data_IF_757811380916
#
_entry.id   IF_757811380916
#
_cell.length_a   1.000
_cell.length_b   1.000
_cell.length_c   1.000
_cell.angle_alpha   90.00
_cell.angle_beta   90.00
_cell.angle_gamma   90.00
#
_symmetry.space_group_name_H-M   'P 1'
#
loop_
_entity.id
_entity.type
_entity.pdbx_description
1 polymer ?
#
# COMPACT_ATOMS: atom_id res chain seq x y z
N UNK A 1 -19.09 -15.24 42.66
CA UNK A 1 -18.85 -13.98 42.00
C UNK A 1 -18.33 -14.91 40.63
N UNK A 2 -17.41 -16.27 40.49
CA UNK A 2 -16.93 -17.04 39.23
C UNK A 2 -18.75 -17.36 38.69
N UNK A 3 -19.48 -17.19 38.90
CA UNK A 3 -20.64 -18.13 38.50
C UNK A 3 -21.84 -16.85 37.77
N UNK A 4 -21.56 -15.35 37.97
CA UNK A 4 -22.09 -14.13 37.73
C UNK A 4 -21.84 -13.85 36.40
N UNK A 5 -20.30 -14.43 36.27
CA UNK A 5 -19.54 -14.05 34.54
C UNK A 5 -19.90 -14.79 33.59
N UNK A 6 -19.83 -16.09 33.71
CA UNK A 6 -20.52 -17.10 33.06
C UNK A 6 -21.46 -16.90 32.20
N UNK A 7 -22.63 -16.26 32.85
CA UNK A 7 -23.78 -15.79 32.37
C UNK A 7 -24.06 -14.74 31.50
N UNK A 8 -22.92 -13.76 31.94
CA UNK A 8 -23.15 -12.35 30.98
C UNK A 8 -22.40 -12.96 29.75
N UNK A 9 -21.25 -13.81 29.71
CA UNK A 9 -20.90 -14.39 28.77
C UNK A 9 -21.00 -15.05 27.88
N UNK A 10 -22.33 -15.99 27.68
CA UNK A 10 -22.76 -16.52 27.09
C UNK A 10 -24.07 -16.55 26.33
N UNK A 11 -24.73 -15.23 27.25
CA UNK A 11 -26.05 -14.52 26.37
C UNK A 11 -25.59 -13.75 25.27
N UNK A 12 -24.29 -12.86 25.16
CA UNK A 12 -23.91 -11.67 24.12
C UNK A 12 -23.65 -12.85 23.18
N UNK A 13 -22.66 -13.72 23.24
CA UNK A 13 -22.84 -14.74 22.13
C UNK A 13 -23.64 -15.45 21.27
N UNK A 14 -24.80 -15.55 22.04
CA UNK A 14 -25.82 -16.23 21.10
C UNK A 14 -27.15 -15.53 20.50
N UNK A 15 -26.69 -13.75 20.86
CA UNK A 15 -27.43 -13.25 20.42
C UNK A 15 -27.07 -12.41 18.89
N UNK A 16 -25.72 -12.76 18.58
CA UNK A 16 -24.88 -12.84 17.31
C UNK A 16 -24.92 -13.42 16.43
N UNK A 17 -25.69 -14.44 16.61
CA UNK A 17 -26.22 -15.58 15.71
C UNK A 17 -27.38 -15.99 14.84
N UNK A 18 -28.39 -14.72 15.16
CA UNK A 18 -29.82 -15.37 15.15
C UNK A 18 -30.48 -13.90 13.92
N UNK A 19 -29.99 -12.81 13.97
CA UNK A 19 -30.65 -11.87 12.92
C UNK A 19 -29.91 -11.75 11.78
N UNK A 20 -29.29 -12.57 10.86
CA UNK A 20 -29.59 -11.90 9.33
C UNK A 20 -30.66 -12.24 8.88
N UNK A 21 -31.95 -11.17 9.30
CA UNK A 21 -32.60 -10.68 8.27
C UNK A 21 -32.20 -9.36 7.87
N UNK A 22 -32.70 -9.46 6.65
CA UNK A 22 -32.04 -8.09 6.23
C UNK A 22 -32.95 -7.70 6.78
N UNK A 23 -33.06 -6.22 7.22
CA UNK A 23 -33.47 -4.76 7.69
C UNK A 23 -32.73 -4.04 6.66
N UNK A 24 -32.86 -3.01 6.02
CA UNK A 24 -32.11 -2.39 5.48
C UNK A 24 -32.36 -1.20 6.43
N UNK A 25 -31.89 -0.72 7.34
CA UNK A 25 -31.78 0.22 8.02
C UNK A 25 -31.02 1.66 7.47
N UNK A 26 -31.85 2.22 7.06
CA UNK A 26 -31.29 3.62 6.55
C UNK A 26 -29.96 4.36 7.32
N UNK A 27 -28.77 4.37 7.22
CA UNK A 27 -28.04 5.27 7.58
C UNK A 27 -28.63 6.84 7.78
N UNK A 28 -27.82 7.42 9.22
CA UNK A 28 -28.49 8.58 8.99
C UNK A 28 -27.70 9.51 8.30
N UNK A 29 -28.08 10.48 7.70
CA UNK A 29 -27.31 11.13 6.79
C UNK A 29 -26.92 12.33 8.04
N UNK A 30 -25.46 12.68 8.50
CA UNK A 30 -25.00 13.23 9.47
C UNK A 30 -23.80 14.28 8.96
N UNK A 31 -23.44 14.46 7.41
CA UNK A 31 -22.77 15.24 6.33
C UNK A 31 -23.45 16.80 6.63
N UNK A 32 -24.50 16.99 6.32
CA UNK A 32 -25.32 18.67 7.05
C UNK A 32 -25.44 18.66 8.31
N UNK A 33 -25.46 17.80 9.65
CA UNK A 33 -25.27 18.14 11.01
C UNK A 33 -24.01 18.49 11.62
N UNK A 34 -24.00 19.56 12.73
CA UNK A 34 -23.07 19.68 13.38
C UNK A 34 -22.16 18.72 13.90
N UNK A 35 -22.60 17.43 14.41
CA UNK A 35 -22.14 16.58 14.86
C UNK A 35 -21.02 15.79 13.59
N UNK A 36 -21.92 15.79 12.47
CA UNK A 36 -20.91 15.12 11.57
C UNK A 36 -20.13 16.10 10.84
N UNK A 37 -20.28 17.08 11.05
CA UNK A 37 -18.60 18.48 11.11
C UNK A 37 -17.92 18.07 11.92
N UNK A 38 -18.42 18.06 13.05
CA UNK A 38 -17.48 17.78 14.44
C UNK A 38 -16.63 16.24 14.05
N UNK A 39 -17.19 15.48 13.31
CA UNK A 39 -16.26 13.86 13.07
C UNK A 39 -15.29 14.88 11.97
N UNK A 40 -15.89 15.35 10.97
CA UNK A 40 -15.02 15.73 10.08
C UNK A 40 -13.77 16.59 10.35
N UNK A 41 -13.74 17.61 11.46
CA UNK A 41 -12.95 18.07 12.12
C UNK A 41 -11.76 17.57 12.93
N UNK A 42 -12.13 15.96 13.33
CA UNK A 42 -11.38 15.11 14.09
C UNK A 42 -10.54 14.47 13.13
N UNK A 43 -11.28 14.40 11.50
CA UNK A 43 -10.47 13.42 10.40
C UNK A 43 -9.42 14.14 10.30
N UNK A 44 -9.72 15.78 10.26
CA UNK A 44 -8.86 17.11 9.57
C UNK A 44 -7.75 16.85 10.28
N UNK A 45 -8.32 17.11 12.06
CA UNK A 45 -6.97 17.24 12.89
C UNK A 45 -6.02 15.28 12.84
N UNK A 46 -6.79 14.90 13.14
CA UNK A 46 -6.11 13.65 12.92
C UNK A 46 -5.23 13.30 11.81
N UNK A 47 -5.63 13.83 10.56
CA UNK A 47 -4.51 13.57 9.15
C UNK A 47 -3.87 14.66 9.22
N UNK A 48 -3.80 15.79 10.10
CA UNK A 48 -2.81 16.40 9.70
C UNK A 48 -1.63 16.13 10.75
N UNK A 49 -1.92 15.33 11.63
CA UNK A 49 -0.46 14.78 12.90
C UNK A 49 -0.01 13.30 11.54
N UNK A 50 -0.76 12.91 11.06
CA UNK A 50 -0.62 11.57 10.04
C UNK A 50 0.67 12.42 9.29
N UNK A 51 0.19 12.98 8.72
CA UNK A 51 0.90 14.15 7.26
C UNK A 51 2.62 14.67 8.13
N UNK A 52 2.06 15.21 9.45
CA UNK A 52 3.29 15.76 10.01
C UNK A 52 4.00 15.00 10.99
N UNK A 53 4.16 13.32 10.76
CA UNK A 53 5.14 12.48 11.13
C UNK A 53 6.29 13.07 11.29
N UNK A 54 7.05 13.64 10.53
CA UNK A 54 8.40 13.89 10.46
C UNK A 54 8.82 15.66 11.21
N UNK A 55 8.02 16.29 11.26
CA UNK A 55 7.59 17.51 12.23
C UNK A 55 7.96 17.41 13.79
N UNK A 56 6.87 16.29 14.02
CA UNK A 56 6.52 15.98 15.39
C UNK A 56 7.46 14.63 16.07
N UNK A 57 8.09 13.57 15.03
CA UNK A 57 8.33 12.33 15.36
C UNK A 57 7.97 11.60 15.85
N UNK A 58 6.47 11.35 15.49
CA UNK A 58 5.35 10.89 15.72
C UNK A 58 5.12 9.74 15.21
N UNK A 59 5.21 8.38 14.89
CA UNK A 59 4.44 7.72 14.02
C UNK A 59 3.52 7.52 13.26
N UNK A 60 2.86 7.75 12.48
CA UNK A 60 2.05 8.19 11.98
C UNK A 60 0.70 6.97 12.35
N UNK A 61 1.08 5.44 12.83
CA UNK A 61 0.01 4.89 13.11
C UNK A 61 -0.52 5.27 14.42
N UNK A 62 0.07 5.88 15.49
CA UNK A 62 -0.57 6.57 16.66
C UNK A 62 -1.78 7.54 16.18
N UNK A 63 -1.58 8.92 15.43
CA UNK A 63 -2.68 9.56 15.45
C UNK A 63 -3.93 8.54 14.55
N UNK A 64 -3.33 8.01 13.67
CA UNK A 64 -4.78 7.26 12.45
C UNK A 64 -5.26 6.20 13.26
N UNK A 65 -4.76 5.57 14.28
CA UNK A 65 -5.23 4.35 15.14
C UNK A 65 -6.32 5.55 16.04
N UNK A 66 -5.82 6.46 16.77
CA UNK A 66 -6.86 7.39 17.72
C UNK A 66 -7.90 7.90 17.01
N UNK A 67 -7.52 8.47 15.96
CA UNK A 67 -8.32 9.07 15.06
C UNK A 67 -9.45 7.96 14.65
N UNK A 68 -9.09 7.02 13.77
CA UNK A 68 -10.36 5.81 13.67
C UNK A 68 -11.07 5.51 14.94
N UNK A 69 -10.44 4.73 15.53
CA UNK A 69 -10.97 4.20 16.84
C UNK A 69 -12.14 5.18 17.47
N UNK A 70 -11.42 6.62 17.56
CA UNK A 70 -12.52 7.75 18.30
C UNK A 70 -13.63 8.10 17.46
N UNK A 71 -13.34 7.82 16.04
CA UNK A 71 -15.09 8.54 15.41
C UNK A 71 -15.45 7.46 15.51
N UNK A 72 -15.41 6.48 15.60
CA UNK A 72 -16.28 5.07 15.90
C UNK A 72 -17.14 4.93 17.09
N UNK A 73 -16.09 5.39 18.24
CA UNK A 73 -16.60 5.73 19.53
C UNK A 73 -17.89 6.29 19.70
N UNK A 74 -17.23 8.28 19.09
CA UNK A 74 -18.14 9.04 18.92
C UNK A 74 -19.77 8.66 18.03
N UNK A 75 -19.34 8.21 17.01
CA UNK A 75 -20.78 7.46 15.66
C UNK A 75 -21.63 6.49 17.15
N UNK A 76 -20.78 6.00 17.65
CA UNK A 76 -21.87 4.85 18.85
C UNK A 76 -22.30 5.56 20.13
N UNK A 77 -21.75 6.36 20.45
CA UNK A 77 -22.03 7.12 21.53
C UNK A 77 -22.99 7.93 20.58
N UNK A 78 -23.33 8.60 19.90
CA UNK A 78 -24.25 9.50 19.28
C UNK A 78 -25.79 8.65 18.95
N UNK A 79 -25.64 7.30 18.30
CA UNK A 79 -26.64 6.49 18.26
C UNK A 79 -27.32 6.40 19.77
N UNK A 80 -26.31 5.74 20.38
CA UNK A 80 -26.61 5.28 21.86
C UNK A 80 -28.08 6.43 22.60
N UNK A 81 -27.21 7.71 22.49
CA UNK A 81 -28.02 9.05 22.80
C UNK A 81 -29.30 9.41 22.40
N UNK A 82 -29.22 9.47 21.28
CA UNK A 82 -30.06 9.89 20.05
C UNK A 82 -31.54 8.70 20.34
N UNK A 83 -31.18 7.76 20.48
CA UNK A 83 -31.98 6.26 20.71
C UNK A 83 -32.28 5.72 18.92
N UNK A 84 -31.41 5.71 17.78
CA UNK A 84 -31.08 5.33 16.95
C UNK A 84 -31.23 3.88 16.80
N UNK A 85 -31.45 3.72 15.80
CA UNK A 85 -31.43 1.85 15.25
C UNK A 85 -30.19 1.75 14.69
N UNK A 86 -29.54 0.63 15.54
CA UNK A 86 -28.06 0.41 15.52
C UNK A 86 -27.60 -1.02 14.65
N UNK A 87 -28.83 -1.18 13.75
CA UNK A 87 -28.49 -2.25 12.17
C UNK A 87 -28.02 -1.72 11.73
N UNK A 88 -28.39 -0.75 10.76
CA UNK A 88 -27.02 -0.09 9.50
C UNK A 88 -25.84 0.03 10.60
N UNK A 89 -25.19 0.63 11.69
CA UNK A 89 -23.93 0.84 12.32
C UNK A 89 -23.26 -0.39 12.50
N UNK A 90 -24.19 -1.79 12.72
CA UNK A 90 -23.53 -2.81 13.03
C UNK A 90 -23.11 -3.33 11.88
N UNK A 91 -23.92 -3.21 10.75
CA UNK A 91 -23.65 -3.81 9.18
C UNK A 91 -22.02 -3.35 8.70
N UNK A 92 -22.09 -2.00 8.93
CA UNK A 92 -21.00 -1.07 8.44
C UNK A 92 -19.91 -1.64 9.32
N UNK A 93 -20.21 -1.55 10.57
CA UNK A 93 -19.31 -1.88 10.81
C UNK A 93 -18.66 -3.66 10.94
N UNK A 94 -19.44 -4.61 10.75
CA UNK A 94 -19.00 -5.88 9.82
C UNK A 94 -18.28 -5.45 9.26
N UNK A 95 -18.68 -4.77 7.94
CA UNK A 95 -18.04 -4.73 6.52
C UNK A 95 -17.01 -4.07 6.72
N UNK A 96 -16.79 -3.34 7.65
CA UNK A 96 -15.54 -2.46 7.55
C UNK A 96 -14.56 -3.07 8.29
N UNK A 97 -14.94 -4.10 9.57
CA UNK A 97 -13.89 -5.26 10.30
C UNK A 97 -13.47 -6.06 8.92
N UNK A 98 -13.98 -6.87 8.17
CA UNK A 98 -14.27 -7.93 6.99
C UNK A 98 -12.82 -7.22 5.81
N UNK A 99 -13.42 -6.30 5.76
CA UNK A 99 -12.63 -5.08 4.47
C UNK A 99 -10.75 -5.50 5.30
N UNK A 100 -10.81 -4.87 6.58
CA UNK A 100 -9.73 -4.08 7.24
C UNK A 100 -9.30 -5.81 7.05
N UNK A 101 -9.66 -7.08 7.92
CA UNK A 101 -9.15 -7.99 8.10
C UNK A 101 -8.61 -9.05 6.71
N UNK A 102 -9.06 -8.76 5.73
CA UNK A 102 -8.90 -9.07 4.23
C UNK A 102 -7.15 -8.32 4.21
N UNK A 103 -7.29 -6.77 4.40
CA UNK A 103 -5.59 -6.29 4.26
C UNK A 103 -4.93 -6.86 4.96
N UNK A 104 -5.19 -6.95 6.27
CA UNK A 104 -4.44 -6.74 7.11
C UNK A 104 -3.73 -8.44 7.14
N UNK A 105 -4.97 -9.59 6.45
CA UNK A 105 -3.89 -10.52 6.68
C UNK A 105 -2.79 -10.90 5.31
N UNK A 106 -3.62 -10.56 4.20
CA UNK A 106 -3.23 -10.25 2.67
C UNK A 106 -1.42 -9.50 3.03
N UNK A 107 -1.05 -8.28 4.32
CA UNK A 107 -0.09 -7.67 4.09
C UNK A 107 0.94 -8.57 5.58
N UNK A 108 -0.41 -9.03 6.30
CA UNK A 108 0.69 -9.64 7.25
C UNK A 108 1.39 -10.91 6.51
N UNK A 109 0.88 -11.48 5.94
CA UNK A 109 2.00 -13.14 5.42
C UNK A 109 2.75 -12.28 4.02
N UNK A 110 2.56 -11.20 3.25
CA UNK A 110 3.30 -10.76 2.33
C UNK A 110 4.83 -10.45 3.41
N UNK A 111 4.55 -9.43 4.10
CA UNK A 111 5.49 -8.34 5.20
C UNK A 111 6.43 -9.81 5.63
N UNK A 112 5.26 -10.83 6.08
CA UNK A 112 6.28 -12.13 6.79
C UNK A 112 7.37 -13.03 5.59
N UNK A 113 6.93 -13.22 4.07
CA UNK A 113 7.62 -13.93 3.25
C UNK A 113 8.38 -12.85 2.93
N UNK A 114 8.54 -11.78 2.73
CA UNK A 114 9.79 -10.44 2.65
C UNK A 114 10.58 -10.29 4.07
N UNK A 115 10.19 -10.80 5.03
CA UNK A 115 11.01 -11.38 6.26
C UNK A 115 12.13 -12.39 6.27
N UNK A 116 11.26 -13.38 5.94
CA UNK A 116 12.24 -14.82 5.83
C UNK A 116 13.31 -14.42 4.37
N UNK A 117 12.86 -13.91 3.50
CA UNK A 117 13.93 -13.66 2.49
C UNK A 117 14.72 -12.45 3.09
N UNK A 118 15.05 -11.52 3.68
CA UNK A 118 15.49 -11.02 4.56
C UNK A 118 16.52 -12.09 5.09
N UNK A 119 15.92 -12.82 6.09
CA UNK A 119 16.63 -13.61 6.62
C UNK A 119 17.62 -14.67 5.72
N UNK A 120 17.52 -14.94 4.87
CA UNK A 120 18.32 -16.16 3.73
C UNK A 120 19.32 -15.11 2.78
N UNK A 121 19.57 -13.95 3.41
CA UNK A 121 20.11 -13.02 2.30
C UNK A 121 20.01 -12.86 0.98
N UNK A 122 18.53 -12.80 0.51
CA UNK A 122 18.19 -13.06 -0.93
C UNK A 122 18.12 -11.24 -1.50
N UNK A 123 18.51 -10.42 -0.44
CA UNK A 123 18.33 -9.18 -0.85
C UNK A 123 19.73 -8.43 -0.68
N UNK A 124 20.52 -9.03 0.14
CA UNK A 124 22.10 -8.68 0.78
C UNK A 124 22.87 -9.40 -0.83
N UNK A 125 22.50 -10.86 -1.01
CA UNK A 125 22.97 -11.26 -2.49
C UNK A 125 22.97 -10.60 -3.67
N UNK A 126 21.71 -9.65 -3.95
CA UNK A 126 21.27 -9.01 -4.73
C UNK A 126 22.04 -7.87 -4.93
N UNK A 127 22.48 -7.20 -3.45
CA UNK A 127 23.30 -6.14 -3.03
C UNK A 127 24.64 -6.23 -3.33
N UNK A 128 25.53 -7.55 -3.43
CA UNK A 128 26.42 -7.66 -3.46
C UNK A 128 27.09 -7.56 -4.54
N UNK A 129 25.65 -8.42 -5.48
CA UNK A 129 25.82 -8.75 -7.22
C UNK A 129 26.20 -6.96 -8.18
N UNK A 130 25.01 -6.21 -7.41
CA UNK A 130 25.16 -4.83 -8.07
C UNK A 130 26.47 -4.70 -7.79
N UNK A 131 26.97 -4.26 -6.54
CA UNK A 131 28.62 -3.67 -6.47
C UNK A 131 29.70 -4.54 -6.86
N UNK A 132 29.62 -5.65 -6.99
CA UNK A 132 30.36 -6.69 -7.85
C UNK A 132 30.19 -6.11 -9.09
N UNK A 133 29.52 -5.50 -9.62
CA UNK A 133 28.78 -5.47 -11.42
C UNK A 133 30.03 -3.97 -11.66
N UNK A 134 30.82 -3.40 -10.82
CA UNK A 134 31.55 -2.45 -11.43
C UNK A 134 30.85 -1.11 -12.15
N UNK A 135 29.63 -1.12 -11.76
CA UNK A 135 28.78 -0.30 -12.42
C UNK A 135 29.26 1.50 -12.11
N UNK A 136 29.26 2.47 -13.27
CA UNK A 136 28.71 3.95 -12.87
C UNK A 136 27.74 4.11 -12.48
N UNK A 137 27.57 5.85 -11.90
CA UNK A 137 26.27 5.84 -11.18
C UNK A 137 25.09 5.76 -11.85
N UNK A 138 25.25 6.13 -13.32
CA UNK A 138 24.16 6.00 -14.34
C UNK A 138 23.58 5.03 -14.32
N UNK A 139 24.45 3.85 -14.66
CA UNK A 139 23.95 2.49 -14.55
C UNK A 139 23.61 1.83 -13.67
N UNK A 140 23.87 2.52 -12.16
CA UNK A 140 23.91 1.81 -10.88
C UNK A 140 21.98 2.56 -10.74
N UNK A 141 21.83 3.80 -11.18
CA UNK A 141 20.55 4.51 -11.32
C UNK A 141 19.54 4.01 -11.91
N UNK A 142 20.00 3.46 -13.20
CA UNK A 142 18.78 2.67 -13.80
C UNK A 142 18.63 1.62 -13.49
N UNK A 143 19.87 0.53 -13.15
CA UNK A 143 19.62 -0.37 -12.50
C UNK A 143 18.48 -1.06 -11.26
N UNK A 144 19.35 0.28 -10.55
CA UNK A 144 18.09 0.19 -9.01
C UNK A 144 16.66 0.91 -9.69
N UNK A 145 16.14 1.51 -10.36
CA UNK A 145 15.12 1.97 -10.74
C UNK A 145 14.36 0.84 -11.35
N UNK A 146 15.26 0.20 -12.40
CA UNK A 146 14.55 -1.19 -12.98
C UNK A 146 13.75 -2.42 -12.08
N UNK A 147 15.13 -2.70 -11.12
CA UNK A 147 14.41 -3.51 -10.25
C UNK A 147 13.59 -2.95 -8.88
N UNK A 148 13.51 -1.98 -8.63
CA UNK A 148 12.04 -1.51 -7.96
C UNK A 148 10.98 -1.39 -8.89
N UNK A 149 11.03 -0.80 -10.01
CA UNK A 149 9.68 -1.45 -10.58
C UNK A 149 9.36 -2.92 -11.27
N UNK A 150 10.44 -3.57 -10.99
CA UNK A 150 9.53 -5.39 -11.15
C UNK A 150 9.88 -5.98 -9.94
N UNK A 151 10.36 -5.60 -8.92
CA UNK A 151 10.25 -6.31 -7.30
C UNK A 151 8.97 -5.39 -6.88
N UNK A 152 8.91 -4.58 -7.40
CA UNK A 152 7.38 -3.87 -6.37
C UNK A 152 5.66 -4.51 -6.55
N UNK A 153 5.74 -4.85 -8.04
CA UNK A 153 4.48 -5.73 -8.54
C UNK A 153 4.69 -6.94 -7.04
N UNK A 154 5.53 -7.46 -6.51
CA UNK A 154 5.44 -8.92 -5.60
C UNK A 154 5.57 -8.29 -4.32
N UNK A 155 6.70 -7.33 -3.94
CA UNK A 155 6.99 -7.55 -2.60
C UNK A 155 6.37 -5.98 -2.73
N UNK A 156 5.50 -5.29 -2.48
CA UNK A 156 5.03 -4.12 -2.46
C UNK A 156 5.95 -2.92 -2.72
N UNK A 157 5.27 -1.75 -2.62
CA UNK A 157 6.37 -0.13 -2.76
C UNK A 157 7.37 0.20 -1.97
N UNK A 158 6.30 0.26 -0.83
CA UNK A 158 7.10 0.66 0.64
C UNK A 158 8.36 -0.62 0.86
N UNK A 159 8.23 -1.67 1.00
CA UNK A 159 9.63 -2.64 0.82
C UNK A 159 10.56 -2.75 0.13
N UNK A 160 10.35 -2.61 -1.33
CA UNK A 160 10.59 -2.45 -2.37
C UNK A 160 11.51 -1.02 -2.11
N UNK A 161 11.15 0.15 -2.12
CA UNK A 161 12.18 1.34 -1.24
C UNK A 161 12.64 1.26 -0.63
N UNK A 162 12.51 0.40 0.69
CA UNK A 162 13.56 0.21 1.62
C UNK A 162 14.54 -0.38 1.27
N UNK A 163 14.28 -1.65 0.73
CA UNK A 163 15.15 -2.16 0.19
C UNK A 163 16.09 -1.75 -0.57
N UNK A 164 15.78 -1.06 -2.14
CA UNK A 164 16.80 -0.50 -2.74
C UNK A 164 17.63 0.87 -2.07
N UNK A 165 16.66 1.46 -1.30
CA UNK A 165 17.54 2.97 -0.65
C UNK A 165 18.77 2.52 -0.09
N UNK A 166 18.22 1.38 0.82
CA UNK A 166 19.41 0.85 1.54
C UNK A 166 20.44 0.29 1.43
N UNK A 167 20.64 -0.56 -0.47
CA UNK A 167 21.53 -1.25 -1.43
C UNK A 167 21.62 0.45 -1.76
N UNK A 168 21.37 1.57 -2.22
CA UNK A 168 21.81 3.08 -2.83
C UNK A 168 23.03 3.60 -1.85
N UNK A 169 22.87 3.43 0.01
CA UNK A 169 23.27 3.69 0.99
C UNK A 169 24.83 3.30 1.29
N UNK A 170 24.55 2.24 0.80
CA UNK A 170 25.49 1.24 0.71
C UNK A 170 26.93 1.74 -0.33
N UNK A 171 25.80 1.27 -1.58
CA UNK A 171 26.93 2.24 -2.83
C UNK A 171 27.27 3.41 -2.56
N UNK A 172 26.91 4.22 -1.81
CA UNK A 172 27.63 5.50 -1.89
C UNK A 172 27.02 6.65 -0.76
N UNK A 173 27.45 6.95 0.46
CA UNK A 173 26.94 7.74 1.55
C UNK A 173 26.93 8.69 1.47
N UNK A 174 27.40 9.94 1.04
CA UNK A 174 28.09 11.23 0.91
C UNK A 174 27.35 12.16 -0.20
N UNK A 175 27.56 11.32 -1.59
CA UNK A 175 27.05 12.08 -2.95
C UNK A 175 25.69 12.49 -2.89
N UNK A 176 25.19 13.45 -2.81
CA UNK A 176 23.79 13.75 -2.53
C UNK A 176 23.50 14.09 -4.34
N UNK A 177 24.38 14.06 -5.23
CA UNK A 177 23.98 14.62 -6.34
C UNK A 177 23.88 13.22 -6.68
N UNK A 178 24.27 11.68 -6.80
CA UNK A 178 23.88 10.89 -6.75
C UNK A 178 22.36 10.34 -6.37
N UNK A 179 22.57 10.37 -4.48
CA UNK A 179 21.64 10.25 -3.92
C UNK A 179 20.30 10.56 -4.48
N UNK A 180 20.11 11.32 -3.97
CA UNK A 180 18.58 12.46 -4.53
C UNK A 180 18.16 11.49 -5.69
N UNK A 181 18.51 11.97 -6.94
CA UNK A 181 17.68 11.54 -8.29
C UNK A 181 17.76 9.89 -7.77
N UNK A 182 18.59 9.44 -7.46
CA UNK A 182 18.36 8.02 -7.45
C UNK A 182 17.29 7.60 -6.26
N UNK A 183 17.05 7.82 -5.02
CA UNK A 183 16.29 7.86 -4.31
C UNK A 183 14.68 8.34 -4.68
N UNK A 184 14.63 9.29 -5.70
CA UNK A 184 12.92 9.88 -6.34
C UNK A 184 12.65 8.63 -7.45
N UNK A 185 13.81 8.27 -8.26
CA UNK A 185 13.68 6.68 -9.11
C UNK A 185 13.39 6.09 -8.58
N UNK A 186 13.51 5.36 -7.44
CA UNK A 186 13.54 4.03 -6.48
C UNK A 186 11.90 4.36 -6.25
N UNK A 187 11.74 5.19 -5.68
CA UNK A 187 10.05 5.96 -5.08
C UNK A 187 8.90 5.85 -6.43
N UNK A 188 9.06 6.34 -7.10
CA UNK A 188 8.36 6.57 -8.31
C UNK A 188 8.70 5.66 -9.24
N UNK A 189 9.75 4.26 -9.60
CA UNK A 189 9.69 3.34 -10.33
C UNK A 189 8.69 2.22 -9.31
N UNK A 190 9.16 2.14 -7.87
CA UNK A 190 8.12 1.17 -6.59
C UNK A 190 6.92 1.53 -6.48
N UNK A 191 6.48 2.90 -7.09
CA UNK A 191 5.17 3.61 -6.98
C UNK A 191 4.17 2.93 -8.58
N UNK A 192 5.44 3.03 -9.47
CA UNK A 192 4.80 2.77 -10.89
C UNK A 192 4.61 1.43 -11.40
N UNK A 193 5.74 0.67 -10.08
CA UNK A 193 5.43 -0.92 -10.60
C UNK A 193 4.56 -1.51 -9.41
N UNK A 194 4.18 -0.95 -8.72
CA UNK A 194 2.87 -1.41 -7.45
C UNK A 194 1.88 -1.30 -8.32
N UNK A 195 1.31 -0.07 -9.56
CA UNK A 195 0.35 0.21 -9.80
C UNK A 195 -0.42 -0.72 -10.78
N UNK A 196 0.49 -1.60 -11.63
CA UNK A 196 -0.07 -2.85 -12.55
C UNK A 196 -0.14 -4.45 -12.16
N UNK A 197 -0.09 -3.96 -10.72
CA UNK A 197 -0.47 -5.52 -9.89
C UNK A 197 -1.26 -5.46 -8.78
N UNK A 198 -1.84 -6.79 -8.73
CA UNK A 198 -2.53 -6.34 -7.28
C UNK A 198 -1.73 -6.50 -5.90
N UNK A 199 -0.46 -7.10 -6.38
CA UNK A 199 -0.01 -7.31 -5.15
C UNK A 199 1.20 -6.16 -4.89
N UNK A 200 1.47 -5.08 -5.76
CA UNK A 200 2.41 -4.19 -6.00
C UNK A 200 1.91 -2.75 -4.81
N UNK A 201 0.75 -2.90 -4.86
CA UNK A 201 0.54 -1.51 -3.65
C UNK A 201 -0.77 -2.00 -3.06
N UNK A 202 -1.34 -1.04 -1.90
CA UNK A 202 -2.53 -1.79 -1.10
C UNK A 202 -3.71 -1.01 -2.04
N UNK A 203 -2.97 0.16 -2.37
CA UNK A 203 -4.43 0.73 -3.44
C UNK A 203 -4.82 -0.37 -4.32
N UNK A 204 -3.84 -0.74 -4.89
CA UNK A 204 -3.95 -1.74 -6.23
C UNK A 204 -4.73 -3.12 -5.77
N UNK A 205 -4.47 -3.23 -4.53
CA UNK A 205 -5.02 -4.45 -3.68
C UNK A 205 -6.80 -4.03 -3.37
N UNK A 206 -6.51 -3.30 -3.15
CA UNK A 206 -7.80 -2.45 -2.25
C UNK A 206 -9.17 -2.51 -3.70
N UNK A 207 -8.39 -2.14 -4.63
CA UNK A 207 -9.42 -2.22 -6.11
C UNK A 207 -9.88 -3.41 -6.38
N UNK A 208 -8.99 -4.85 -6.60
CA UNK A 208 -8.65 -5.57 -6.40
C UNK A 208 -9.96 -6.36 -5.61
N UNK A 209 -9.25 -5.94 -4.11
CA UNK A 209 -10.27 -7.29 -3.40
C UNK A 209 -12.14 -6.82 -3.62
N UNK A 210 -11.92 -5.13 -4.02
CA UNK A 210 -13.71 -4.90 -4.05
C UNK A 210 -14.30 -5.15 -5.20
N UNK A 211 -13.29 -6.15 -6.17
CA UNK A 211 -14.17 -6.71 -7.18
C UNK A 211 -13.69 -5.32 -8.51
N UNK A 212 -13.44 -4.43 -8.58
CA UNK A 212 -13.17 -3.16 -9.42
C UNK A 212 -12.48 -3.13 -10.50
N UNK A 213 -12.21 -4.81 -10.97
CA UNK A 213 -11.01 -5.13 -12.07
C UNK A 213 -10.49 -6.91 -11.63
N UNK A 214 -11.11 -7.75 -13.03
CA UNK A 214 -10.04 -8.79 -12.54
C UNK A 214 -8.64 -8.60 -12.56
N UNK A 215 -7.99 -9.50 -11.79
CA UNK A 215 -6.17 -9.76 -12.17
C UNK A 215 -5.53 -8.85 -13.40
N UNK A 216 -6.28 -9.58 -14.67
CA UNK A 216 -5.88 -9.32 -15.65
C UNK A 216 -6.23 -7.83 -16.13
N UNK A 217 -6.81 -7.25 -15.80
CA UNK A 217 -6.91 -5.70 -16.17
C UNK A 217 -5.94 -4.86 -15.58
N UNK A 218 -5.63 -4.79 -14.21
CA UNK A 218 -4.35 -4.47 -13.70
C UNK A 218 -2.73 -4.49 -14.59
N UNK A 219 -2.76 -5.92 -14.99
CA UNK A 219 -1.51 -5.76 -15.98
C UNK A 219 -1.87 -5.06 -17.44
N UNK A 220 -3.09 -4.83 -17.54
CA UNK A 220 -3.12 -3.56 -19.25
C UNK A 220 -2.86 -2.15 -18.50
N UNK A 221 -2.65 -1.72 -17.68
CA UNK A 221 -1.63 -0.83 -16.73
C UNK A 221 0.03 -0.85 -16.98
N UNK A 222 0.66 -2.09 -17.41
CA UNK A 222 1.84 -2.42 -17.04
C UNK A 222 2.18 -1.08 -18.31
N UNK A 223 2.10 -0.86 -19.95
CA UNK A 223 2.28 -0.19 -20.61
C UNK A 223 2.59 1.24 -20.12
N UNK A 224 1.33 2.09 -19.38
CA UNK A 224 1.25 3.27 -18.88
C UNK A 224 2.01 3.28 -17.66
N UNK A 225 2.55 2.63 -16.85
CA UNK A 225 3.17 2.41 -15.92
C UNK A 225 4.58 2.59 -16.03
N UNK A 226 5.15 1.59 -17.07
CA UNK A 226 7.00 1.69 -17.38
C UNK A 226 7.15 2.97 -18.31
N UNK A 227 6.47 3.41 -19.10
CA UNK A 227 6.69 4.31 -19.96
C UNK A 227 6.77 5.71 -19.19
N UNK A 228 5.45 5.85 -18.39
CA UNK A 228 5.47 7.09 -17.49
C UNK A 228 6.79 6.79 -16.31
N UNK A 229 7.18 5.78 -15.84
CA UNK A 229 8.08 5.96 -14.62
C UNK A 229 9.57 6.03 -15.53
N UNK A 230 9.42 5.54 -16.96
CA UNK A 230 10.57 5.43 -17.75
C UNK A 230 10.84 6.99 -18.35
N UNK A 231 10.36 7.84 -18.76
CA UNK A 231 10.56 9.19 -18.79
C UNK A 231 10.78 10.26 -17.98
N UNK A 232 10.48 9.72 -16.40
CA UNK A 232 10.59 10.48 -15.29
C UNK A 232 12.22 9.86 -14.98
N UNK A 233 12.28 8.60 -15.40
CA UNK A 233 13.79 7.88 -14.91
C UNK A 233 14.83 8.52 -16.09
N UNK A 234 14.43 8.81 -17.41
CA UNK A 234 15.24 9.56 -18.05
C UNK A 234 15.30 10.90 -18.00
N UNK A 235 14.29 11.73 -17.30
CA UNK A 235 14.42 13.25 -16.64
C UNK A 235 15.42 13.35 -15.65
N UNK A 236 15.17 12.35 -15.18
CA UNK A 236 16.07 12.47 -14.13
C UNK A 236 17.64 12.26 -13.50
N UNK A 237 17.82 11.10 -14.78
CA UNK A 237 19.12 10.54 -15.66
C UNK A 237 20.28 11.67 -15.62
N UNK A 238 19.67 12.67 -16.14
CA UNK A 238 20.10 14.19 -16.51
C UNK A 238 20.73 14.79 -15.41
N UNK A 239 20.32 14.81 -14.03
CA UNK A 239 21.11 15.37 -12.84
C UNK A 239 21.96 14.35 -12.05
N UNK A 240 22.06 13.03 -12.72
CA UNK A 240 22.81 12.01 -12.16
C UNK A 240 24.39 12.20 -12.43
N UNK A 241 25.35 12.48 -11.65
CA UNK A 241 26.84 12.85 -11.57
C UNK A 241 27.29 11.97 -12.87
N UNK A 242 28.32 12.05 -13.05
CA UNK A 242 29.34 10.84 -14.06
C UNK A 242 30.59 10.44 -13.27
N UNK A 243 30.81 9.25 -13.22
CA UNK A 243 31.78 8.78 -12.54
C UNK A 243 31.56 7.57 -11.95
N UNK A 244 32.43 6.51 -10.56
CA UNK A 244 32.10 5.47 -10.37
C UNK A 244 31.62 5.77 -8.59
N UNK A 245 31.18 4.87 -8.02
CA UNK A 245 31.37 5.17 -6.50
C UNK A 245 32.88 4.27 -6.10
N UNK A 246 32.75 4.74 -4.36
CA UNK A 246 34.30 4.48 -4.53
C UNK A 246 34.18 2.52 -4.22
N UNK A 247 34.83 2.09 -4.37
CA UNK A 247 35.51 0.70 -4.33
C UNK A 247 35.27 0.26 -3.03
N UNK A 248 34.28 -0.55 -2.76
CA UNK A 248 34.32 -0.94 -1.01
C UNK A 248 35.02 -2.39 -1.17
N UNK A 249 36.13 -1.95 -0.82
CA UNK A 249 37.34 -3.34 -0.49
C UNK A 249 37.28 -4.18 0.22
N UNK A 250 37.08 -5.54 0.50
CA UNK A 250 36.60 -6.28 1.39
C UNK A 250 35.38 -6.20 1.75
N UNK A 251 34.95 -6.47 0.39
CA UNK A 251 33.09 -6.71 0.17
C UNK A 251 32.94 -8.52 0.41
N UNK A 252 32.82 -8.73 1.55
CA UNK A 252 32.68 -10.52 1.81
C UNK A 252 31.64 -11.23 0.95
N UNK A 253 31.57 -11.72 0.27
CA UNK A 253 30.82 -12.60 -0.72
C UNK A 253 29.41 -13.36 0.10
N UNK A 254 28.35 -12.69 -0.30
CA UNK A 254 27.44 -12.84 0.40
C UNK A 254 27.02 -13.61 -0.18
N UNK A 255 26.30 -14.88 -0.08
CA UNK A 255 24.98 -16.11 -0.86
C UNK A 255 23.96 -16.36 -0.16
N UNK A 256 22.98 -16.77 -0.80
CA UNK A 256 21.86 -16.61 -0.75
C UNK A 256 21.52 -18.22 0.77
N UNK A 257 21.18 -17.86 1.80
CA UNK A 257 21.26 -18.78 2.91
C UNK A 257 20.43 -20.33 2.18
N UNK A 258 20.62 -21.53 2.34
CA UNK A 258 19.92 -22.43 2.81
C UNK A 258 18.32 -22.29 2.43
N UNK A 259 17.86 -22.85 1.70
CA UNK A 259 16.36 -22.94 1.75
C UNK A 259 15.60 -20.97 1.39
N UNK A 260 16.45 -19.93 0.79
CA UNK A 260 15.99 -19.18 0.36
C UNK A 260 15.49 -19.05 -0.81
N UNK A 261 16.33 -20.09 -2.33
CA UNK A 261 15.65 -19.87 -3.54
C UNK A 261 13.61 -20.78 -3.30
N UNK A 262 13.63 -21.55 -2.02
CA UNK A 262 12.63 -22.71 -1.76
C UNK A 262 10.97 -21.55 -1.67
N UNK A 263 12.02 -20.27 -0.79
CA UNK A 263 10.99 -19.38 0.15
C UNK A 263 10.84 -18.54 -1.28
N UNK A 264 11.79 -18.00 -2.29
CA UNK A 264 11.21 -17.26 -3.31
C UNK A 264 9.58 -17.85 -4.10
N UNK A 265 10.05 -19.43 -4.23
CA UNK A 265 9.13 -20.13 -4.96
C UNK A 265 7.99 -19.86 -4.43
N UNK A 266 8.02 -20.38 -2.80
CA UNK A 266 6.99 -20.73 -2.04
C UNK A 266 5.97 -19.34 -2.19
N UNK A 267 6.61 -18.02 -2.22
CA UNK A 267 6.06 -16.70 -2.29
C UNK A 267 5.26 -16.58 -3.88
N UNK A 268 5.95 -16.75 -4.74
CA UNK A 268 5.06 -17.04 -6.34
C UNK A 268 3.86 -17.98 -5.93
N UNK A 269 4.26 -19.48 -5.57
CA UNK A 269 3.34 -20.34 -5.17
C UNK A 269 1.75 -19.31 -4.36
N UNK A 270 2.40 -18.67 -3.75
CA UNK A 270 1.39 -17.89 -2.73
C UNK A 270 0.65 -16.77 -3.32
N UNK A 271 1.10 -16.59 -4.13
CA UNK A 271 0.35 -15.25 -5.15
C UNK A 271 -0.23 -15.66 -6.27
N UNK A 272 -0.10 -17.30 -6.74
CA UNK A 272 -0.62 -17.85 -7.61
C UNK A 272 -2.04 -18.03 -7.14
N UNK A 273 -1.69 -18.72 -5.77
CA UNK A 273 -2.75 -19.46 -4.67
C UNK A 273 -4.24 -18.15 -4.59
N UNK A 274 -3.26 -17.20 -4.25
CA UNK A 274 -4.32 -16.01 -4.24
C UNK A 274 -5.21 -15.86 -5.60
N UNK A 275 -4.59 -15.44 -6.66
CA UNK A 275 -5.26 -15.16 -8.06
C UNK A 275 -6.22 -16.28 -8.06
N UNK A 276 -5.47 -17.58 -8.03
CA UNK A 276 -6.51 -18.74 -8.51
C UNK A 276 -7.91 -19.01 -7.62
N UNK A 277 -7.58 -18.47 -6.29
CA UNK A 277 -8.53 -18.55 -5.32
C UNK A 277 -9.91 -17.49 -5.80
N UNK A 278 -9.38 -16.51 -5.95
CA UNK A 278 -10.10 -15.34 -6.04
C UNK A 278 -11.27 -15.40 -7.39
N UNK A 279 -10.10 -16.21 -8.63
CA UNK A 279 -10.86 -15.64 -9.69
C UNK A 279 -11.60 -17.58 -10.10
N UNK A 280 -10.97 -18.68 -9.77
CA UNK A 280 -11.79 -19.71 -9.81
C UNK A 280 -12.91 -20.25 -8.42
N UNK A 281 -12.35 -19.86 -7.26
CA UNK A 281 -13.23 -20.53 -6.15
C UNK A 281 -13.98 -19.13 -5.29
N UNK A 282 -13.89 -17.65 -6.01
CA UNK A 282 -14.27 -16.32 -5.51
C UNK A 282 -14.17 -16.37 -3.67
N UNK A 283 -12.93 -17.18 -3.38
CA UNK A 283 -12.21 -16.70 -1.97
C UNK A 283 -11.97 -15.83 -2.40
N UNK A 284 -11.86 -14.49 -1.01
CA UNK A 284 -11.01 -13.38 -0.35
C UNK A 284 -9.47 -13.67 -1.02
N UNK A 285 -8.80 -12.69 -1.51
CA UNK A 285 -7.56 -13.19 -1.34
C UNK A 285 -6.58 -13.73 -0.30
N UNK A 286 -6.75 -13.13 0.90
CA UNK A 286 -6.08 -13.83 2.15
C UNK A 286 -6.15 -15.41 2.36
N UNK A 287 -6.98 -15.63 2.00
CA UNK A 287 -7.00 -17.04 2.14
C UNK A 287 -5.78 -18.04 1.43
N UNK A 288 -5.56 -17.47 -0.35
CA UNK A 288 -4.71 -18.09 -0.85
C UNK A 288 -2.85 -17.80 -0.43
N UNK A 289 -3.19 -15.91 -0.20
CA UNK A 289 -1.94 -16.17 0.99
C UNK A 289 -1.72 -16.92 2.41
N UNK A 290 -2.28 -16.66 3.27
CA UNK A 290 -2.73 -17.66 4.81
C UNK A 290 -2.45 -18.99 4.37
N UNK A 291 -2.61 -19.80 3.04
CA UNK A 291 -2.19 -21.15 2.87
C UNK A 291 -0.98 -21.33 2.47
N UNK A 292 -0.63 -20.28 1.61
CA UNK A 292 1.10 -19.87 1.18
C UNK A 292 1.58 -19.61 2.57
N UNK A 293 1.38 -18.86 3.42
CA UNK A 293 1.94 -18.85 4.88
C UNK A 293 2.01 -20.45 5.48
N UNK A 294 1.19 -20.84 5.73
CA UNK A 294 1.04 -22.29 6.48
C UNK A 294 2.16 -23.14 5.63
N UNK A 295 2.28 -22.87 3.98
CA UNK A 295 2.85 -24.14 3.83
C UNK A 295 4.69 -23.42 4.05
N UNK A 296 5.02 -22.21 3.83
CA UNK A 296 6.39 -21.56 4.21
C UNK A 296 6.76 -22.36 6.42
N UNK A 297 5.50 -22.01 6.78
CA UNK A 297 5.67 -22.53 8.36
C UNK A 297 6.36 -24.16 8.26
N UNK A 298 5.75 -24.87 7.58
CA UNK A 298 5.50 -26.27 7.13
C UNK A 298 7.06 -26.61 6.83
N UNK A 299 7.50 -25.86 5.63
CA UNK A 299 8.71 -25.90 5.23
C UNK A 299 10.04 -25.27 6.40
N UNK A 300 9.72 -24.43 6.66
CA UNK A 300 10.53 -24.23 8.14
C UNK A 300 10.87 -24.95 9.00
N UNK A 301 9.81 -25.87 9.42
CA UNK A 301 9.91 -26.63 10.37
C UNK A 301 10.34 -28.09 10.14
N UNK A 302 10.70 -28.28 8.44
CA UNK A 302 11.10 -29.53 7.77
C UNK A 302 12.76 -28.96 7.70
N UNK A 303 13.20 -27.58 7.69
CA UNK A 303 14.14 -27.33 7.35
C UNK A 303 15.07 -27.57 9.32
N UNK A 304 14.13 -26.70 9.95
CA UNK A 304 14.87 -27.06 11.31
C UNK A 304 15.18 -28.66 11.64
N UNK A 305 14.03 -29.30 11.34
CA UNK A 305 14.22 -30.70 12.04
C UNK A 305 15.17 -31.49 11.32
N UNK A 306 15.65 -31.52 9.90
CA UNK A 306 16.31 -32.27 9.51
C UNK A 306 17.41 -31.40 8.79
N UNK A 307 18.08 -30.42 8.70
CA UNK A 307 18.90 -30.03 8.27
C UNK A 307 20.00 -28.90 8.99
N UNK A 308 18.97 -29.26 10.17
CA UNK A 308 20.03 -28.13 11.41
C UNK A 308 19.96 -26.56 11.57
N UNK A 309 19.43 -25.88 10.28
CA UNK A 309 19.26 -24.78 10.26
C UNK A 309 17.56 -23.65 10.41
N UNK A 310 17.99 -22.82 11.54
CA UNK A 310 17.16 -22.75 12.06
C UNK A 310 16.40 -21.00 11.15
N UNK A 311 15.26 -21.50 11.30
CA UNK A 311 14.27 -20.48 10.25
C UNK A 311 13.58 -20.63 11.26
N UNK A 312 13.13 -19.59 12.13
CA UNK A 312 11.89 -18.90 12.60
C UNK A 312 11.03 -17.96 12.58
N UNK A 313 9.91 -18.72 11.70
CA UNK A 313 8.90 -17.56 10.94
C UNK A 313 7.97 -16.86 12.26
N UNK A 314 7.91 -17.39 13.78
CA UNK A 314 7.31 -15.84 14.31
C UNK A 314 8.55 -15.51 14.87
N UNK A 315 10.04 -15.19 14.81
CA UNK A 315 10.70 -14.26 14.34
C UNK A 315 10.45 -12.84 13.25
N UNK A 316 10.35 -13.81 12.43
CA UNK A 316 9.95 -13.13 10.94
C UNK A 316 8.84 -12.63 11.50
N UNK A 317 7.78 -13.11 12.06
CA UNK A 317 6.73 -12.38 11.93
C UNK A 317 6.72 -11.13 13.07
N UNK A 318 7.63 -11.21 13.95
CA UNK A 318 7.52 -10.74 15.23
C UNK A 318 8.65 -9.59 14.68
N UNK A 319 9.11 -9.45 13.01
CA UNK A 319 10.16 -8.36 13.24
C UNK A 319 8.96 -7.64 11.88
N UNK A 320 7.70 -7.77 11.38
CA UNK A 320 7.09 -6.79 10.32
C UNK A 320 6.38 -5.86 10.75
N UNK A 321 6.64 -4.42 9.74
CA UNK A 321 6.49 -3.03 10.66
C UNK A 321 5.10 -3.36 11.37
N UNK A 322 4.35 -3.68 12.32
CA UNK A 322 3.57 -3.64 13.44
C UNK A 322 2.77 -2.28 13.00
N UNK A 323 3.57 -1.16 13.21
CA UNK A 323 3.26 -0.52 13.12
C UNK A 323 2.16 0.28 11.76
N UNK A 324 2.97 -0.10 10.14
CA UNK A 324 2.41 0.21 9.08
C UNK A 324 0.95 -0.77 9.30
N UNK A 325 0.66 -1.99 9.50
CA UNK A 325 -0.23 -2.83 9.94
C UNK A 325 -1.87 -2.08 10.58
N UNK A 326 -1.21 -1.58 11.66
CA UNK A 326 -1.97 -0.66 12.92
C UNK A 326 -2.45 0.78 12.42
N UNK A 327 -1.87 1.34 11.16
CA UNK A 327 -1.64 2.39 10.29
C UNK A 327 -3.02 2.41 9.48
N UNK A 328 -3.22 1.33 8.65
CA UNK A 328 -3.78 0.85 7.98
C UNK A 328 -5.04 0.48 8.53
N UNK A 329 -5.29 0.07 9.59
CA UNK A 329 -6.54 -0.05 10.30
C UNK A 329 -7.27 1.27 10.85
N UNK A 330 -6.43 1.81 11.22
CA UNK A 330 -7.06 3.33 11.49
C UNK A 330 -7.07 4.41 10.41
N UNK A 331 -6.61 4.30 9.52
CA UNK A 331 -7.16 5.01 8.42
C UNK A 331 -8.46 4.54 8.01
N UNK A 332 -8.17 3.31 7.67
CA UNK A 332 -9.44 2.50 7.28
C UNK A 332 -10.35 2.97 8.01
N UNK A 333 -10.80 2.91 9.45
CA UNK A 333 -11.08 2.99 10.38
C UNK A 333 -12.05 4.56 10.13
N UNK A 334 -11.10 5.77 10.13
CA UNK A 334 -11.47 6.60 10.05
C UNK A 334 -12.17 7.18 8.45
N UNK A 335 -11.88 6.65 7.67
CA UNK A 335 -12.81 6.73 6.55
C UNK A 335 -13.76 6.09 6.25
N UNK A 336 -13.83 5.00 6.58
CA UNK A 336 -15.16 4.11 7.22
C UNK A 336 -15.93 5.04 7.84
N UNK A 337 -15.90 6.02 8.92
CA UNK A 337 -16.21 6.86 9.95
C UNK A 337 -16.93 7.67 9.15
N UNK A 338 -16.53 8.64 7.83
CA UNK A 338 -16.76 9.51 7.00
C UNK A 338 -17.53 9.56 6.45
N UNK A 339 -17.39 7.85 5.70
CA UNK A 339 -18.24 7.32 4.85
C UNK A 339 -19.90 7.03 5.82
N UNK A 340 -19.76 6.24 6.87
CA UNK A 340 -21.06 6.12 7.33
C UNK A 340 -21.91 7.62 7.85
N UNK A 341 -21.20 8.48 8.11
CA UNK A 341 -21.81 9.97 8.39
C UNK A 341 -22.34 10.77 7.33
N UNK A 342 -21.98 9.62 5.97
CA UNK A 342 -22.23 10.37 4.83
C UNK A 342 -21.40 11.80 3.89
N UNK A 343 -20.31 11.71 3.95
CA UNK A 343 -19.66 12.18 3.91
C UNK A 343 -19.23 12.17 2.11
N UNK A 344 -18.92 10.67 1.98
CA UNK A 344 -18.70 10.03 0.68
C UNK A 344 -19.56 10.36 -0.67
N UNK A 345 -20.86 10.39 -0.04
CA UNK A 345 -21.88 10.83 -0.93
C UNK A 345 -21.37 11.72 -1.63
N UNK A 346 -20.68 12.93 -1.25
CA UNK A 346 -20.22 14.04 -1.89
C UNK A 346 -19.68 13.77 -2.86
N UNK A 347 -18.77 12.99 -2.85
CA UNK A 347 -17.63 12.62 -3.87
C UNK A 347 -18.15 11.64 -5.13
N UNK A 348 -19.41 11.30 -5.27
CA UNK A 348 -19.74 10.90 -6.01
C UNK A 348 -20.40 11.93 -6.85
N UNK A 349 -20.67 13.10 -5.94
CA UNK A 349 -21.73 13.98 -6.90
C UNK A 349 -20.75 14.40 -8.15
N UNK A 350 -19.06 14.49 -7.82
CA UNK A 350 -17.89 15.24 -8.43
C UNK A 350 -17.98 14.38 -9.96
N UNK A 351 -18.14 12.75 -9.58
CA UNK A 351 -18.12 11.70 -11.19
C UNK A 351 -19.42 12.32 -11.88
N UNK A 352 -21.06 12.90 -11.36
CA UNK A 352 -21.63 12.91 -11.76
C UNK A 352 -22.02 14.16 -12.39
N UNK A 353 -21.11 15.59 -11.88
CA UNK A 353 -20.48 16.68 -12.41
C UNK A 353 -19.81 16.99 -13.87
N UNK A 354 -18.64 15.90 -13.13
CA UNK A 354 -17.24 15.90 -14.49
C UNK A 354 -17.29 14.20 -14.84
N UNK A 355 -16.49 14.79 -16.31
CA UNK A 355 -16.07 13.11 -16.72
C UNK A 355 -15.16 12.76 -15.80
N UNK A 356 -15.37 10.93 -15.72
CA UNK A 356 -14.60 10.49 -14.30
C UNK A 356 -13.45 10.65 -14.86
N UNK A 357 -12.58 10.74 -15.89
CA UNK A 357 -11.24 10.78 -16.44
C UNK A 357 -10.74 11.63 -15.73
N UNK A 358 -11.26 13.36 -15.50
CA UNK A 358 -10.39 14.40 -14.63
C UNK A 358 -10.60 14.38 -13.46
N UNK A 359 -11.72 13.53 -13.16
CA UNK A 359 -11.69 13.13 -11.67
C UNK A 359 -10.47 12.49 -10.76
N UNK A 360 -10.50 10.96 -12.05
CA UNK A 360 -8.97 10.50 -11.25
C UNK A 360 -8.07 10.66 -11.71
N UNK A 361 -7.65 11.85 -12.74
CA UNK A 361 -6.41 12.74 -12.71
C UNK A 361 -6.49 13.75 -11.55
N UNK A 362 -7.44 14.38 -10.69
CA UNK A 362 -7.69 14.99 -10.07
C UNK A 362 -7.47 13.82 -8.51
N UNK A 363 -7.68 13.00 -8.51
CA UNK A 363 -7.80 12.08 -7.36
C UNK A 363 -5.99 11.54 -7.21
N UNK A 364 -5.31 11.33 -8.32
CA UNK A 364 -3.84 11.76 -8.38
C UNK A 364 -3.46 12.37 -7.47
N UNK A 365 -3.92 13.75 -8.14
CA UNK A 365 -3.05 15.49 -7.13
C UNK A 365 -3.12 15.26 -5.31
N UNK A 366 -4.45 14.46 -5.25
CA UNK A 366 -4.59 14.38 -3.76
C UNK A 366 -4.21 13.60 -3.53
N UNK A 367 -3.80 11.94 -3.91
CA UNK A 367 -2.97 11.56 -3.59
C UNK A 367 -1.24 11.48 -3.13
N UNK A 368 -1.34 12.32 -4.18
CA UNK A 368 0.02 13.51 -3.64
C UNK A 368 0.06 14.03 -2.14
N UNK A 369 -1.10 14.93 -1.87
CA UNK A 369 -1.10 15.17 -0.30
C UNK A 369 -1.35 15.01 0.94
N UNK A 370 -2.34 13.57 0.54
CA UNK A 370 -3.26 12.58 1.47
C UNK A 370 -2.14 11.54 1.46
N UNK A 371 -1.87 11.26 1.23
CA UNK A 371 -1.29 9.27 0.88
C UNK A 371 -2.50 8.24 -0.05
N UNK A 372 -1.88 7.72 -0.84
CA UNK A 372 -2.92 6.90 -1.67
C UNK A 372 -3.61 6.35 -0.89
N UNK A 373 -3.61 5.27 0.04
CA UNK A 373 -4.66 4.44 0.51
C UNK A 373 -5.83 5.01 1.10
N UNK A 374 -6.07 5.99 1.87
CA UNK A 374 -7.12 6.93 2.32
C UNK A 374 -8.07 7.40 1.27
N UNK A 375 -6.83 8.10 0.45
CA UNK A 375 -7.79 8.37 -1.11
C UNK A 375 -8.65 7.74 -1.62
N UNK A 376 -8.19 6.06 -2.41
CA UNK A 376 -8.37 4.98 -2.80
C UNK A 376 -9.43 4.50 -1.99
N UNK A 377 -9.56 3.83 -0.77
CA UNK A 377 -10.18 3.93 0.33
C UNK A 377 -11.51 4.74 -0.16
N UNK A 378 -12.17 5.86 0.19
CA UNK A 378 -12.76 7.09 -0.25
C UNK A 378 -13.55 6.97 -1.23
N UNK A 379 -12.70 6.58 -2.95
CA UNK A 379 -13.11 6.26 -3.60
C UNK A 379 -13.97 5.46 -4.25
N UNK A 380 -13.37 3.91 -3.35
CA UNK A 380 -13.99 2.30 -3.03
C UNK A 380 -15.48 2.84 -2.53
N UNK A 381 -15.29 3.19 -1.25
CA UNK A 381 -16.39 3.82 -0.29
C UNK A 381 -18.04 4.24 -1.31
N UNK A 382 -17.22 5.47 -2.03
CA UNK A 382 -17.85 6.14 -2.61
C UNK A 382 -18.91 5.40 -3.68
N UNK A 383 -17.83 4.98 -4.65
CA UNK A 383 -18.38 3.61 -5.37
C UNK A 383 -18.92 4.14 -6.65
N UNK A 384 -18.42 4.93 -7.30
CA UNK A 384 -19.06 6.19 -8.75
C UNK A 384 -19.23 4.72 -9.67
N UNK A 385 -20.39 5.18 -9.89
CA UNK A 385 -20.63 4.06 -11.15
C UNK A 385 -19.64 4.38 -12.41
N UNK A 386 -18.81 3.93 -12.81
CA UNK A 386 -17.56 4.23 -13.84
C UNK A 386 -17.05 2.65 -14.14
N UNK A 387 -16.79 2.88 -15.77
CA UNK A 387 -15.96 1.77 -16.19
C UNK A 387 -15.13 1.31 -15.25
N UNK A 388 -14.29 -0.22 -15.53
CA UNK A 388 -13.56 -1.09 -15.15
C UNK A 388 -12.23 -0.45 -15.46
N UNK A 389 -12.02 0.52 -17.11
CA UNK A 389 -11.03 1.29 -17.44
C UNK A 389 -10.69 2.45 -16.99
N UNK A 390 -11.72 3.23 -15.94
CA UNK A 390 -11.92 4.22 -15.52
C UNK A 390 -11.53 3.59 -13.77
N UNK A 391 -11.82 2.47 -13.29
CA UNK A 391 -11.56 2.14 -12.18
C UNK A 391 -9.90 2.10 -12.33
N UNK A 392 -9.39 1.67 -13.61
CA UNK A 392 -7.62 1.18 -13.62
C UNK A 392 -7.21 2.59 -13.22
N UNK A 393 -7.62 3.70 -14.04
CA UNK A 393 -7.10 5.05 -14.23
C UNK A 393 -6.85 5.31 -12.47
N UNK A 394 -7.93 5.20 -12.06
CA UNK A 394 -8.01 5.70 -10.36
C UNK A 394 -6.81 4.95 -9.62
N UNK A 395 -6.79 4.10 -10.23
CA UNK A 395 -5.70 3.06 -9.53
C UNK A 395 -4.53 3.81 -9.76
N UNK A 396 -4.05 3.66 -11.00
CA UNK A 396 -2.36 4.16 -11.42
C UNK A 396 -2.50 5.27 -10.80
N UNK A 397 -3.55 6.18 -11.39
CA UNK A 397 -3.41 7.71 -10.62
C UNK A 397 -3.24 8.03 -9.01
N UNK A 398 -4.11 6.87 -8.53
CA UNK A 398 -3.61 7.41 -6.81
C UNK A 398 -2.21 6.73 -6.60
N UNK A 399 -1.70 4.95 -7.40
CA UNK A 399 -0.60 5.15 -6.97
C UNK A 399 0.62 5.76 -7.34
N UNK A 400 0.51 6.02 -8.54
CA UNK A 400 1.84 7.13 -9.21
C UNK A 400 1.86 8.62 -8.68
N UNK A 401 0.29 8.72 -8.51
CA UNK A 401 0.36 10.41 -8.21
C UNK A 401 1.45 10.27 -6.69
N UNK A 402 0.91 9.49 -5.65
CA UNK A 402 1.82 9.53 -4.66
C UNK A 402 3.55 9.95 -4.42
N UNK A 403 3.69 9.56 -5.49
CA UNK A 403 5.02 10.15 -6.39
C UNK A 403 5.44 11.64 -6.63
N UNK A 404 4.28 12.69 -6.69
CA UNK A 404 4.74 13.75 -6.66
C UNK A 404 5.25 14.76 -6.02
N UNK A 405 4.97 14.03 -4.45
CA UNK A 405 5.23 15.22 -3.28
C UNK A 405 6.03 13.51 -2.34
N UNK A 406 7.07 13.82 -1.69
CA UNK A 406 7.85 13.01 -1.47
C UNK A 406 7.32 12.29 -0.11
N UNK A 407 5.90 13.00 0.89
CA UNK A 407 5.48 11.92 1.74
C UNK A 407 3.84 11.54 1.10
N UNK A 408 3.49 11.63 -0.14
CA UNK A 408 2.21 11.74 -0.80
C UNK A 408 2.41 9.68 -1.17
N UNK A 409 3.21 8.96 -0.70
CA UNK A 409 3.33 7.54 -0.57
C UNK A 409 3.77 7.13 0.63
N UNK A 410 3.23 5.78 0.83
CA UNK A 410 4.42 4.99 2.27
C UNK A 410 5.85 4.66 1.62
N UNK A 411 5.87 4.51 -0.08
CA UNK A 411 7.32 4.32 -0.47
C UNK A 411 8.52 6.01 0.12
N UNK A 412 7.49 6.73 -0.47
CA UNK A 412 8.17 7.98 -0.67
C UNK A 412 8.82 7.65 1.12
N UNK A 413 7.73 8.27 1.65
CA UNK A 413 7.92 8.14 3.32
C UNK A 413 9.57 7.17 3.91
N UNK A 414 9.16 6.47 3.81
CA UNK A 414 9.93 5.62 4.08
C UNK A 414 11.81 5.85 3.06
N UNK A 415 11.80 6.15 1.80
CA UNK A 415 13.14 6.57 1.42
C UNK A 415 13.37 7.63 2.55
N UNK A 416 12.66 8.73 2.64
CA UNK A 416 13.06 10.02 3.62
C UNK A 416 13.48 9.21 5.04
N UNK A 417 12.96 8.44 5.92
CA UNK A 417 12.88 8.15 6.66
C UNK A 417 14.51 7.39 6.77
N UNK A 418 14.76 6.60 5.87
CA UNK A 418 15.82 6.04 5.18
C UNK A 418 17.40 6.80 5.20
N UNK A 419 16.73 7.18 4.36
CA UNK A 419 18.19 8.71 3.93
C UNK A 419 17.81 9.90 4.33
N UNK A 420 17.75 10.18 6.02
CA UNK A 420 17.93 11.35 6.61
C UNK A 420 18.75 11.96 6.45
N UNK A 421 18.25 13.01 6.13
CA UNK A 421 19.22 14.95 5.66
C UNK A 421 20.06 14.70 4.40
N UNK A 422 19.46 13.33 3.73
CA UNK A 422 19.79 13.30 2.14
C UNK A 422 18.80 13.77 1.54
N UNK A 423 17.73 12.72 1.71
CA UNK A 423 16.82 12.98 0.99
C UNK A 423 15.42 13.49 1.60
N UNK A 424 15.25 14.37 1.09
CA UNK A 424 14.23 15.64 2.22
C UNK A 424 13.14 16.06 0.88
N UNK A 425 12.24 16.86 1.61
CA UNK A 425 10.76 17.07 1.12
C UNK A 425 11.22 18.32 -0.21
N UNK A 426 12.45 18.93 0.54
CA UNK A 426 12.64 20.09 -0.50
C UNK A 426 13.97 19.79 -1.58
N UNK A 427 14.44 18.38 -1.38
CA UNK A 427 15.35 17.93 -2.46
C UNK A 427 14.09 17.28 -3.31
N UNK A 428 13.55 16.43 -2.66
CA UNK A 428 12.23 15.90 -3.56
C UNK A 428 11.48 17.23 -4.69
N UNK A 429 11.23 17.86 -4.20
CA UNK A 429 10.14 19.52 -4.72
C UNK A 429 11.12 19.54 -5.99
N UNK A 430 12.54 19.66 -5.89
CA UNK A 430 13.19 20.24 -6.96
C UNK A 430 13.24 20.04 -8.23
N UNK A 431 12.84 18.30 -8.38
CA UNK A 431 12.67 17.53 -9.08
C UNK A 431 11.01 17.02 -9.58
N UNK A 432 9.82 17.48 -8.54
CA UNK A 432 9.17 16.73 -8.85
C UNK A 432 8.46 17.10 -10.43
N UNK A 433 8.37 17.97 -10.84
CA UNK A 433 8.48 18.06 -11.95
C UNK A 433 8.56 17.37 -13.04
N UNK A 434 9.55 16.34 -13.10
CA UNK A 434 10.29 15.23 -14.10
C UNK A 434 8.87 14.35 -13.52
N UNK A 435 8.42 14.06 -12.15
CA UNK A 435 7.80 13.25 -11.83
C UNK A 435 6.13 13.61 -12.12
N UNK A 436 5.38 14.81 -12.42
CA UNK A 436 4.68 15.30 -12.95
C UNK A 436 4.84 15.30 -14.80
N UNK A 437 5.50 15.30 -14.94
CA UNK A 437 5.57 14.87 -16.48
C UNK A 437 4.99 13.27 -16.96
N UNK A 438 5.84 12.51 -15.65
CA UNK A 438 6.08 10.70 -16.44
C UNK A 438 3.92 10.90 -16.22
N UNK A 439 3.70 11.70 -14.84
CA UNK A 439 2.76 11.45 -14.77
C UNK A 439 1.40 11.32 -15.61
N UNK A 440 1.41 12.50 -15.97
CA UNK A 440 0.40 13.05 -17.47
C UNK A 440 1.13 12.18 -18.48
N UNK A 441 2.21 11.75 -18.66
CA UNK A 441 2.44 10.65 -19.72
C UNK A 441 1.70 9.23 -19.41
N UNK A 442 2.25 8.42 -17.97
CA UNK A 442 1.27 7.37 -17.76
C UNK A 442 0.20 7.87 -18.14
N UNK A 443 -1.07 8.66 -18.06
CA UNK A 443 -2.21 9.19 -18.24
C UNK A 443 -2.39 9.13 -19.27
N UNK A 444 -1.59 9.44 -20.13
CA UNK A 444 -1.40 9.48 -21.77
C UNK A 444 -1.77 8.42 -22.32
N UNK A 445 -0.83 7.17 -22.00
CA UNK A 445 -0.50 6.17 -22.59
C UNK A 445 -2.16 5.28 -22.51
N UNK A 446 -2.65 5.19 -20.42
CA UNK A 446 -3.63 4.62 -20.30
C UNK A 446 -4.55 5.17 -21.44
N UNK A 447 -4.74 6.39 -21.72
CA UNK A 447 -5.91 7.16 -22.72
C UNK A 447 -6.06 6.80 -24.35
N UNK A 448 -4.67 6.74 -24.56
CA UNK A 448 -4.50 5.65 -25.82
C UNK A 448 -4.94 4.28 -25.80
N UNK A 449 -4.56 3.79 -24.82
CA UNK A 449 -4.88 2.42 -24.66
C UNK A 449 -6.46 1.68 -24.41
N UNK A 450 -7.02 2.86 -23.07
CA UNK A 450 -8.24 1.99 -22.74
C UNK A 450 -9.64 3.16 -23.67
N UNK A 451 -9.19 4.20 -24.02
CA UNK A 451 -10.23 5.03 -24.82
C UNK A 451 -10.11 4.72 -26.53
N UNK A 452 -9.00 5.05 -26.59
CA UNK A 452 -8.76 5.05 -28.20
C UNK A 452 -8.80 3.79 -28.89
N UNK A 453 -7.66 2.75 -28.29
CA UNK A 453 -7.67 1.28 -28.90
C UNK A 453 -8.35 0.31 -28.26
N UNK A 454 -9.23 0.96 -27.23
CA UNK A 454 -10.53 0.39 -26.47
C UNK A 454 -9.72 -1.36 -25.95
N UNK A 455 -8.38 -1.64 -25.67
CA UNK A 455 -7.86 -2.39 -25.05
C UNK A 455 -7.82 -2.63 -23.51
N UNK A 456 -8.81 -3.25 -22.86
CA UNK A 456 -8.48 -3.55 -21.30
C UNK A 456 -10.21 -2.68 -20.57
N UNK A 457 -10.85 -2.00 -21.79
CA UNK A 457 -12.09 -1.76 -21.42
C UNK A 457 -13.38 -2.54 -21.66
#
# INVERSE_FOLDING_TARGET
MLKILSLLGLTSIAAFATTAAHVEGHAVDLATTPFGWFLLAIFVVGYYFIAAEEKYHINKAKPALFTGTFMFMLLGAYYAINGLDFSAFDNEIAHLILEIAEIFFFLFVAMTFIEALIERNVFDALKEKLLGAGYDYKKLFWVTGLLAFFISPVADNLTTALILSTVLLTIEKDNKAFLVPSAINVVVAANAGGAWSPFGDITTLMAWSAGKGAFVDFLYLFPASIIGWGVTAFLLSRFVPEGHPKKIEGAEKVTIHKGGKVIIFLGVFTIASAVLGKQLMHLPPMWGMLFGLSLLQLYAYTLKKYHDHDIEIYKSVAKIENDTLLFFFGILAAVGALHFAGFLSHAVKLYDMFDPMYVNIGVGFLSAIVDNVPVMSAVLKASPDISVGQWMLVTLTAGVGGSLISFGSAAGVGVMGKLHGVYTFGSHMKLAWTILIGYFVSVGVWYLQFTVLGIGG
#
